data_IF_510422338406
#
_entry.id   IF_510422338406
#
_cell.length_a   1.000
_cell.length_b   1.000
_cell.length_c   1.000
_cell.angle_alpha   90.00
_cell.angle_beta   90.00
_cell.angle_gamma   90.00
#
_symmetry.space_group_name_H-M   'P 1'
#
loop_
_entity.id
_entity.type
_entity.pdbx_description
1 polymer ?
#
# COMPACT_ATOMS: atom_id res chain seq x y z
N UNK A 1 9.60 -13.19 38.37
CA UNK A 1 8.79 -13.99 39.62
C UNK A 1 7.50 -12.25 39.42
N UNK A 2 6.76 -12.54 38.88
CA UNK A 2 5.51 -11.66 39.24
C UNK A 2 4.31 -12.03 38.38
N UNK A 3 3.26 -12.75 39.92
CA UNK A 3 2.14 -13.12 38.99
C UNK A 3 1.23 -12.20 39.76
N UNK A 4 0.34 -12.19 38.97
CA UNK A 4 -1.67 -11.64 39.20
C UNK A 4 -2.04 -11.58 38.32
N UNK A 5 -3.31 -11.97 38.32
CA UNK A 5 -4.32 -12.93 36.91
C UNK A 5 -5.07 -11.83 36.18
N UNK A 6 -5.41 -13.16 35.33
CA UNK A 6 -6.85 -12.97 34.42
C UNK A 6 -7.74 -12.34 35.16
N UNK A 7 -8.86 -11.85 34.88
CA UNK A 7 -10.26 -11.69 34.77
C UNK A 7 -11.20 -11.51 33.34
N UNK A 8 -11.53 -12.62 32.64
CA UNK A 8 -12.83 -12.84 31.92
C UNK A 8 -13.94 -12.54 32.59
N UNK A 9 -14.41 -11.88 32.08
CA UNK A 9 -16.66 -11.72 32.51
C UNK A 9 -17.27 -11.59 31.36
N UNK A 10 -17.56 -12.47 30.63
CA UNK A 10 -18.64 -13.05 29.84
C UNK A 10 -19.78 -13.16 30.91
N UNK A 11 -20.72 -12.80 30.67
CA UNK A 11 -21.79 -13.32 32.17
C UNK A 11 -23.16 -12.06 31.53
N UNK A 12 -24.17 -12.96 30.65
CA UNK A 12 -25.56 -12.89 31.55
C UNK A 12 -26.26 -11.90 31.56
N UNK A 13 -26.97 -11.51 30.18
CA UNK A 13 -28.69 -11.28 29.74
C UNK A 13 -28.80 -11.63 31.16
N UNK A 14 -29.89 -10.71 32.24
CA UNK A 14 -31.33 -11.59 32.96
C UNK A 14 -31.78 -10.11 32.77
N UNK A 15 -33.52 -10.54 32.38
CA UNK A 15 -34.22 -8.99 32.25
C UNK A 15 -35.26 -8.67 33.55
N UNK A 16 -35.90 -8.08 33.71
CA UNK A 16 -36.94 -7.60 34.24
C UNK A 16 -38.19 -6.75 33.86
N UNK A 17 -39.51 -7.53 33.88
CA UNK A 17 -40.73 -7.11 33.21
C UNK A 17 -40.85 -5.85 34.61
N UNK A 18 -41.76 -4.81 33.81
CA UNK A 18 -42.90 -4.31 34.47
C UNK A 18 -43.57 -3.52 33.28
N UNK A 19 -44.47 -4.42 32.77
CA UNK A 19 -46.27 -4.27 33.55
C UNK A 19 -46.63 -2.60 32.95
N UNK A 20 -47.46 -2.66 31.83
CA UNK A 20 -48.42 -1.60 31.97
C UNK A 20 -49.18 -2.33 30.98
N UNK A 21 -50.39 -3.16 31.18
CA UNK A 21 -51.37 -3.46 30.86
C UNK A 21 -52.61 -2.30 30.26
N UNK A 22 -53.40 -2.48 29.59
CA UNK A 22 -54.75 -2.14 29.06
C UNK A 22 -55.42 -2.42 27.74
N UNK A 23 -56.30 -3.39 27.80
CA UNK A 23 -57.35 -3.76 26.58
C UNK A 23 -57.03 -4.55 25.17
N UNK A 24 -58.18 -5.66 25.68
CA UNK A 24 -58.62 -7.14 24.90
C UNK A 24 -59.50 -6.29 23.36
N UNK A 25 -59.84 -7.46 22.58
CA UNK A 25 -59.09 -8.47 22.16
C UNK A 25 -59.27 -8.21 20.44
N UNK A 26 -59.28 -9.10 19.67
CA UNK A 26 -59.65 -8.81 18.22
C UNK A 26 -58.29 -8.86 17.40
N UNK A 27 -57.89 -9.73 17.01
CA UNK A 27 -56.71 -9.99 15.97
C UNK A 27 -56.52 -11.80 15.60
N UNK A 28 -57.24 -12.49 16.25
CA UNK A 28 -57.16 -14.52 16.57
C UNK A 28 -57.23 -14.81 15.12
N UNK A 29 -57.40 -13.98 13.78
CA UNK A 29 -57.50 -14.38 12.10
C UNK A 29 -56.75 -14.23 11.17
N UNK A 30 -55.66 -14.10 11.22
CA UNK A 30 -54.41 -13.65 10.51
C UNK A 30 -53.11 -14.56 10.28
N UNK A 31 -53.18 -15.41 11.23
CA UNK A 31 -52.10 -16.28 12.04
C UNK A 31 -52.22 -17.98 10.75
N UNK A 32 -52.71 -17.65 9.62
CA UNK A 32 -52.53 -19.23 8.60
C UNK A 32 -51.55 -18.68 7.52
N UNK A 33 -51.31 -17.43 7.33
CA UNK A 33 -50.49 -17.28 6.18
C UNK A 33 -49.26 -16.84 6.17
N UNK A 34 -48.04 -17.15 7.23
CA UNK A 34 -47.23 -16.56 7.25
C UNK A 34 -46.47 -17.80 7.45
N UNK A 35 -46.04 -18.49 6.15
CA UNK A 35 -44.68 -19.09 6.06
C UNK A 35 -43.84 -18.41 5.32
N UNK A 36 -42.97 -18.28 6.46
CA UNK A 36 -41.62 -17.38 5.58
C UNK A 36 -41.31 -18.62 4.79
N UNK A 37 -41.42 -17.86 3.65
CA UNK A 37 -40.42 -19.08 2.30
C UNK A 37 -39.14 -18.20 2.03
N UNK A 38 -38.29 -18.26 3.50
CA UNK A 38 -36.63 -18.09 3.46
C UNK A 38 -35.94 -19.02 3.64
N UNK A 39 -36.45 -20.10 3.11
CA UNK A 39 -35.39 -21.77 2.92
C UNK A 39 -34.60 -22.19 1.43
N UNK A 40 -34.55 -21.39 0.85
CA UNK A 40 -34.55 -21.39 -0.40
C UNK A 40 -33.49 -20.12 -1.17
N UNK A 41 -32.45 -19.87 -0.16
CA UNK A 41 -31.27 -18.76 -0.79
C UNK A 41 -30.11 -19.05 0.05
N UNK A 42 -29.99 -19.97 0.90
CA UNK A 42 -28.57 -20.26 1.48
C UNK A 42 -28.04 -21.16 0.94
N UNK A 43 -27.41 -20.68 -0.28
CA UNK A 43 -26.27 -21.31 -1.12
C UNK A 43 -25.24 -22.41 -0.28
N UNK A 44 -25.38 -23.87 -0.31
CA UNK A 44 -24.60 -24.53 0.66
C UNK A 44 -23.42 -23.96 0.37
N UNK A 45 -22.80 -23.16 1.80
CA UNK A 45 -21.69 -22.60 1.73
C UNK A 45 -20.52 -23.69 1.89
N UNK A 46 -20.05 -24.29 0.86
CA UNK A 46 -19.22 -25.25 0.89
C UNK A 46 -18.05 -25.17 2.12
N UNK A 47 -17.54 -23.87 2.46
CA UNK A 47 -16.80 -23.60 3.50
C UNK A 47 -17.45 -24.06 5.16
N UNK A 48 -18.47 -24.42 5.27
CA UNK A 48 -19.62 -24.55 6.26
C UNK A 48 -19.07 -26.12 6.96
N UNK A 49 -18.81 -26.77 5.97
CA UNK A 49 -18.24 -28.21 6.49
C UNK A 49 -16.84 -28.45 6.68
N UNK A 50 -15.96 -27.30 6.50
CA UNK A 50 -15.12 -27.37 7.03
C UNK A 50 -14.92 -26.98 8.56
N UNK A 51 -14.51 -27.10 9.31
CA UNK A 51 -14.29 -27.07 11.40
C UNK A 51 -13.39 -26.62 11.18
N UNK A 52 -12.68 -24.90 11.55
CA UNK A 52 -11.72 -24.41 11.92
C UNK A 52 -11.31 -25.01 12.88
N UNK A 53 -9.90 -25.74 12.62
CA UNK A 53 -8.82 -26.22 13.54
C UNK A 53 -7.84 -25.11 14.43
N UNK A 54 -8.19 -24.81 15.90
CA UNK A 54 -7.79 -23.71 16.44
C UNK A 54 -6.68 -24.58 17.07
N UNK A 55 -5.14 -24.65 16.56
CA UNK A 55 -4.25 -25.49 16.93
C UNK A 55 -3.50 -24.09 17.73
N UNK A 56 -2.78 -24.58 18.80
CA UNK A 56 -1.86 -23.71 20.06
C UNK A 56 -0.65 -23.81 19.04
N UNK A 57 -0.34 -24.58 18.06
CA UNK A 57 0.83 -24.93 17.89
C UNK A 57 1.05 -24.47 16.45
N UNK A 58 1.75 -24.11 15.63
CA UNK A 58 2.73 -22.98 14.90
C UNK A 58 2.63 -24.79 13.73
N UNK A 59 1.55 -25.16 12.17
CA UNK A 59 1.75 -25.43 11.48
C UNK A 59 3.18 -25.72 10.80
N UNK A 60 3.59 -27.11 10.58
CA UNK A 60 4.98 -27.09 10.24
C UNK A 60 4.96 -27.85 9.03
N UNK A 61 4.52 -27.88 7.75
CA UNK A 61 3.98 -28.77 6.54
C UNK A 61 5.32 -29.87 6.73
N UNK A 62 4.72 -30.95 6.88
CA UNK A 62 6.42 -32.14 6.86
C UNK A 62 6.52 -31.95 5.56
N UNK A 63 6.27 -31.59 4.11
CA UNK A 63 6.36 -31.28 3.45
C UNK A 63 6.36 -29.97 2.78
N UNK A 64 7.61 -29.37 2.38
CA UNK A 64 7.40 -28.17 1.38
C UNK A 64 8.04 -28.16 0.08
N UNK A 65 7.32 -27.92 -0.73
CA UNK A 65 7.48 -27.75 -2.49
C UNK A 65 9.07 -27.79 -2.38
N UNK A 66 9.87 -27.82 -3.19
CA UNK A 66 10.84 -27.11 -3.67
C UNK A 66 11.60 -26.36 -3.88
N UNK A 67 10.62 -25.16 -5.00
CA UNK A 67 10.03 -23.80 -5.36
C UNK A 67 9.77 -23.05 -4.04
N UNK A 68 9.21 -23.44 -2.99
CA UNK A 68 9.44 -22.70 -1.37
C UNK A 68 10.86 -22.99 -0.81
N UNK A 69 10.95 -24.13 -0.49
CA UNK A 69 12.16 -24.62 0.05
C UNK A 69 13.73 -24.17 -0.34
N UNK A 70 13.84 -23.58 -1.53
CA UNK A 70 15.11 -22.92 -2.19
C UNK A 70 15.04 -21.68 -1.42
N UNK A 71 15.80 -21.23 -0.81
CA UNK A 71 16.18 -19.88 -0.47
C UNK A 71 16.19 -18.67 -1.38
N UNK A 72 15.03 -18.15 -1.92
CA UNK A 72 14.78 -17.22 -2.62
C UNK A 72 14.76 -16.28 -2.63
N UNK A 73 14.97 -15.21 -3.11
CA UNK A 73 14.57 -13.87 -3.23
C UNK A 73 13.11 -13.27 -3.23
N UNK A 74 12.82 -12.96 -2.31
CA UNK A 74 11.33 -12.15 -2.25
C UNK A 74 11.53 -10.78 -2.56
N UNK A 75 10.48 -10.33 -2.89
CA UNK A 75 10.35 -8.47 -2.79
C UNK A 75 8.91 -8.25 -1.66
N UNK A 76 9.53 -7.25 -0.76
CA UNK A 76 8.82 -6.90 0.39
C UNK A 76 9.08 -5.52 0.20
N UNK A 77 7.66 -4.92 0.82
CA UNK A 77 7.96 -3.21 1.35
C UNK A 77 7.90 -3.48 2.58
N UNK A 78 8.72 -2.86 3.59
CA UNK A 78 8.94 -2.37 4.60
C UNK A 78 7.64 -1.11 5.24
N UNK A 79 7.46 -1.59 5.92
CA UNK A 79 6.08 0.25 6.39
C UNK A 79 7.33 0.55 7.78
N UNK A 80 7.39 2.19 7.54
CA UNK A 80 8.26 2.46 8.79
C UNK A 80 7.03 3.50 9.25
N UNK A 81 7.85 3.73 10.53
CA UNK A 81 6.60 4.22 11.60
C UNK A 81 6.46 5.43 11.86
N UNK A 82 6.94 5.91 11.15
CA UNK A 82 6.88 7.48 10.72
C UNK A 82 5.85 7.84 9.52
N UNK A 83 5.00 9.28 9.43
CA UNK A 83 4.04 9.92 8.78
C UNK A 83 4.71 9.98 7.56
N UNK A 84 3.61 9.27 6.43
CA UNK A 84 3.85 9.72 4.71
C UNK A 84 3.01 10.82 4.90
N UNK A 85 2.97 11.18 3.38
CA UNK A 85 2.28 12.73 3.38
C UNK A 85 1.07 12.12 3.34
N UNK A 86 0.71 11.46 2.84
CA UNK A 86 -0.96 11.05 2.80
C UNK A 86 -1.56 11.20 4.04
N UNK A 87 -0.67 10.22 5.49
CA UNK A 87 -1.30 10.20 6.73
C UNK A 87 -1.07 11.65 7.54
N UNK A 88 -0.32 13.16 7.42
CA UNK A 88 -0.38 13.55 7.39
C UNK A 88 -1.27 14.90 7.24
N UNK A 89 -1.50 14.72 5.88
CA UNK A 89 -2.74 15.16 5.29
C UNK A 89 -3.95 14.91 5.73
N UNK A 90 -4.16 13.25 6.59
CA UNK A 90 -5.29 12.67 6.55
C UNK A 90 -5.33 13.34 7.96
N UNK A 91 -4.59 14.12 8.93
CA UNK A 91 -4.69 15.04 10.46
C UNK A 91 -5.15 16.24 9.78
N UNK A 92 -5.58 16.74 8.83
CA UNK A 92 -6.20 17.59 8.53
C UNK A 92 -6.90 17.53 7.44
N UNK A 93 -8.14 17.44 7.43
CA UNK A 93 -9.17 16.87 6.51
C UNK A 93 -9.63 18.12 5.83
N UNK A 94 -9.75 19.28 6.95
CA UNK A 94 -10.36 20.78 5.90
C UNK A 94 -9.50 21.28 4.98
N UNK A 95 -8.19 21.52 5.48
CA UNK A 95 -7.15 22.20 4.43
C UNK A 95 -5.74 21.06 3.71
N UNK A 96 -5.40 21.39 2.33
CA UNK A 96 -3.97 20.74 2.43
C UNK A 96 -3.00 21.79 2.89
N UNK A 97 -2.02 20.61 2.85
CA UNK A 97 -0.58 20.75 3.38
C UNK A 97 -0.06 21.50 2.50
N UNK A 98 0.62 22.96 2.94
CA UNK A 98 1.34 23.98 2.63
C UNK A 98 3.01 22.88 1.97
N UNK A 99 3.31 23.97 0.97
CA UNK A 99 4.61 23.25 0.22
C UNK A 99 5.53 22.89 1.73
N UNK A 100 5.79 23.71 2.44
CA UNK A 100 7.11 23.60 3.29
C UNK A 100 6.34 22.46 4.49
N UNK A 101 4.82 22.49 5.10
CA UNK A 101 4.71 21.15 5.64
C UNK A 101 4.70 20.16 4.88
N UNK A 102 4.81 20.09 3.48
CA UNK A 102 4.66 18.63 2.74
C UNK A 102 6.30 18.10 2.81
N UNK A 103 6.96 19.08 2.33
CA UNK A 103 8.62 18.94 2.44
C UNK A 103 9.04 18.78 3.80
N UNK A 104 8.74 19.11 4.98
CA UNK A 104 9.29 18.76 6.56
C UNK A 104 8.54 16.92 6.27
N UNK A 105 7.21 16.79 5.93
CA UNK A 105 7.39 15.07 6.47
C UNK A 105 8.35 14.14 5.78
N UNK A 106 8.52 14.69 4.07
CA UNK A 106 9.02 14.18 3.02
C UNK A 106 10.46 13.85 3.63
N UNK A 107 11.08 14.73 3.96
CA UNK A 107 12.54 15.02 5.05
C UNK A 107 12.41 14.40 5.96
N UNK A 108 11.58 14.21 6.93
CA UNK A 108 11.46 13.28 8.14
C UNK A 108 11.38 11.94 7.33
N UNK A 109 10.53 11.67 6.84
CA UNK A 109 10.58 9.86 6.49
C UNK A 109 11.90 9.95 5.17
N UNK A 110 12.39 10.67 4.97
CA UNK A 110 13.50 10.55 4.04
C UNK A 110 14.86 10.01 5.26
N UNK A 111 14.94 10.47 6.12
CA UNK A 111 15.80 10.58 7.14
C UNK A 111 15.48 9.30 7.63
N UNK A 112 14.53 8.67 8.60
CA UNK A 112 14.00 7.33 8.97
C UNK A 112 14.68 6.16 8.18
N UNK A 113 14.30 6.51 6.57
CA UNK A 113 14.56 5.83 5.79
C UNK A 113 16.19 5.37 5.35
N UNK A 114 16.76 6.40 5.55
CA UNK A 114 18.26 6.29 5.30
C UNK A 114 18.83 5.62 6.76
N UNK A 115 18.15 5.99 8.26
CA UNK A 115 18.51 5.07 9.09
C UNK A 115 18.42 3.64 9.04
N UNK A 116 17.24 2.94 8.49
CA UNK A 116 17.47 1.86 8.33
C UNK A 116 18.01 0.81 7.15
N UNK A 117 18.51 1.67 6.04
CA UNK A 117 19.11 1.05 4.85
C UNK A 117 20.68 0.14 5.32
N UNK A 118 21.07 0.74 5.97
CA UNK A 118 22.56 0.16 6.50
C UNK A 118 22.22 -1.28 6.66
N UNK A 119 20.97 -1.28 8.01
CA UNK A 119 20.74 -2.39 8.40
C UNK A 119 20.30 -3.88 7.77
N UNK A 120 19.03 -2.77 6.57
CA UNK A 120 18.61 -4.06 5.53
C UNK A 120 19.66 -4.29 4.53
N UNK A 121 20.49 -3.53 4.13
CA UNK A 121 21.81 -4.08 3.16
C UNK A 121 22.38 -4.90 4.11
N UNK A 122 22.74 -4.63 5.22
CA UNK A 122 24.18 -5.47 6.03
C UNK A 122 23.29 -7.25 6.50
N UNK A 123 21.48 -7.87 6.30
CA UNK A 123 21.21 -8.41 5.76
C UNK A 123 21.09 -9.02 4.82
N UNK A 124 21.75 -8.48 3.47
CA UNK A 124 21.81 -9.36 2.13
C UNK A 124 20.45 -8.40 1.75
N UNK A 125 19.73 -7.43 2.10
CA UNK A 125 18.53 -6.78 1.23
C UNK A 125 19.54 -6.15 0.12
N UNK A 126 18.27 -5.75 -0.92
CA UNK A 126 18.25 -4.78 -1.65
C UNK A 126 17.42 -3.81 -1.85
N UNK A 127 17.38 -2.68 -2.06
CA UNK A 127 16.52 -1.35 -1.86
C UNK A 127 16.07 -1.06 -3.14
N UNK A 128 15.12 -1.44 -4.17
CA UNK A 128 14.77 -1.48 -4.96
C UNK A 128 13.89 0.14 -5.11
N UNK A 129 12.96 0.50 -4.51
CA UNK A 129 12.00 1.81 -4.43
C UNK A 129 11.88 2.21 -3.01
N UNK A 130 11.91 3.93 -3.17
CA UNK A 130 11.33 4.19 -1.90
C UNK A 130 9.72 4.73 -1.76
N UNK A 131 9.34 4.78 -0.97
CA UNK A 131 7.91 5.08 -0.60
C UNK A 131 7.49 6.47 0.59
N UNK A 132 7.20 7.76 -0.15
CA UNK A 132 6.98 8.67 1.26
C UNK A 132 5.78 9.24 1.12
N UNK A 133 5.09 9.38 -0.11
CA UNK A 133 3.78 9.93 -0.37
C UNK A 133 2.51 8.81 -0.02
N UNK A 134 2.15 8.03 -0.33
CA UNK A 134 1.17 7.01 0.39
C UNK A 134 1.08 6.32 1.40
N UNK A 135 2.46 6.02 1.49
CA UNK A 135 2.81 5.17 2.73
C UNK A 135 4.44 5.48 2.67
N UNK A 136 4.59 5.72 4.30
CA UNK A 136 6.33 5.74 4.44
C UNK A 136 7.17 4.21 4.45
N UNK A 137 7.45 3.73 3.06
CA UNK A 137 8.06 2.94 3.18
C UNK A 137 8.86 2.89 2.22
N UNK A 138 9.84 1.42 2.21
CA UNK A 138 11.19 0.82 1.34
C UNK A 138 10.68 -0.41 0.71
N UNK A 139 10.41 -0.83 -0.46
CA UNK A 139 10.33 -1.72 -1.35
C UNK A 139 11.65 -2.40 -1.01
N UNK A 140 12.24 -3.84 -0.72
CA UNK A 140 13.12 -4.27 -0.71
C UNK A 140 12.98 -5.35 -1.57
N UNK A 141 14.34 -5.99 -2.10
CA UNK A 141 14.23 -7.61 -2.39
C UNK A 141 15.29 -8.31 -1.38
N UNK A 142 15.18 -9.39 -1.10
CA UNK A 142 15.89 -9.49 0.42
C UNK A 142 15.76 -11.62 0.08
N UNK A 143 16.23 -12.31 0.72
CA UNK A 143 16.17 -13.68 1.07
C UNK A 143 15.00 -13.89 1.41
N UNK A 144 13.88 -14.77 1.72
CA UNK A 144 12.86 -15.26 2.25
C UNK A 144 13.29 -15.33 3.69
N UNK A 145 13.98 -16.17 3.98
CA UNK A 145 14.65 -16.37 5.43
C UNK A 145 14.92 -15.15 6.29
N UNK A 146 15.53 -14.42 5.68
CA UNK A 146 15.97 -12.85 6.42
C UNK A 146 14.38 -11.81 6.77
N UNK A 147 13.12 -12.09 6.11
CA UNK A 147 12.09 -11.44 5.92
C UNK A 147 11.52 -11.03 7.78
N UNK A 148 11.22 -12.56 8.37
CA UNK A 148 11.04 -11.97 9.82
C UNK A 148 11.65 -11.22 10.51
N UNK A 149 13.31 -11.01 10.25
CA UNK A 149 14.60 -10.20 10.84
C UNK A 149 13.97 -9.15 10.08
N UNK A 150 13.55 -8.77 9.34
CA UNK A 150 13.06 -7.13 9.23
C UNK A 150 11.93 -6.61 10.25
N UNK A 151 10.50 -7.43 10.82
CA UNK A 151 10.16 -7.00 11.71
C UNK A 151 10.65 -6.81 12.81
N UNK A 152 11.64 -6.86 12.89
CA UNK A 152 12.14 -6.77 14.13
C UNK A 152 13.15 -5.00 14.10
N UNK A 153 13.48 -4.51 13.04
CA UNK A 153 14.46 -3.60 12.96
C UNK A 153 13.58 -2.35 13.65
N UNK A 154 14.25 -1.55 14.40
CA UNK A 154 13.63 -0.03 15.05
C UNK A 154 12.61 0.61 14.08
N UNK A 155 11.81 1.29 13.98
CA UNK A 155 10.67 1.51 13.65
C UNK A 155 10.22 1.26 12.39
N UNK A 156 10.15 -0.29 12.10
CA UNK A 156 9.44 -0.86 11.24
C UNK A 156 8.03 -1.60 11.95
N UNK A 157 7.32 -1.02 10.81
CA UNK A 157 5.49 -1.44 11.50
C UNK A 157 5.20 -2.54 11.10
N UNK A 158 5.46 -2.81 10.16
CA UNK A 158 4.78 -3.57 8.75
C UNK A 158 5.80 -4.07 7.93
N UNK A 159 5.31 -5.50 7.29
CA UNK A 159 6.35 -5.96 6.62
C UNK A 159 5.21 -6.73 5.27
N UNK A 160 4.86 -6.02 4.06
CA UNK A 160 3.82 -5.88 3.36
C UNK A 160 4.72 -7.14 1.83
N UNK A 161 3.98 -8.46 1.89
CA UNK A 161 4.28 -9.22 0.28
C UNK A 161 3.88 -8.11 -1.18
N UNK A 162 4.92 -8.13 -1.76
CA UNK A 162 4.70 -7.82 -3.09
C UNK A 162 4.22 -8.49 -4.14
N UNK A 163 2.91 -8.93 -3.96
CA UNK A 163 2.19 -9.37 -4.95
C UNK A 163 2.21 -9.20 -6.29
N UNK A 164 2.76 -10.35 -7.48
CA UNK A 164 2.28 -9.95 -9.02
C UNK A 164 0.79 -10.01 -9.45
N UNK A 165 -0.15 -9.31 -9.86
CA UNK A 165 -1.45 -8.96 -9.99
C UNK A 165 -1.12 -8.76 -12.10
N UNK A 166 -2.48 -9.58 -12.92
CA UNK A 166 -2.24 -9.63 -14.25
C UNK A 166 -3.30 -9.11 -14.64
N UNK A 167 -3.66 -7.87 -15.88
CA UNK A 167 -4.60 -7.34 -16.25
C UNK A 167 -5.80 -8.74 -16.67
N UNK A 168 -7.40 -8.68 -16.06
CA UNK A 168 -7.93 -9.54 -16.66
C UNK A 168 -8.99 -8.79 -17.44
N UNK A 169 -8.75 -8.68 -19.02
CA UNK A 169 -9.66 -8.30 -20.16
C UNK A 169 -10.64 -9.25 -20.52
N UNK A 170 -11.03 -10.45 -20.09
CA UNK A 170 -11.24 -11.75 -21.10
C UNK A 170 -13.25 -10.97 -21.04
N UNK A 171 -13.37 -10.26 -20.18
CA UNK A 171 -14.88 -10.00 -20.15
C UNK A 171 -14.55 -8.34 -20.11
N UNK A 172 -15.32 -7.68 -21.07
CA UNK A 172 -15.83 -6.47 -21.67
C UNK A 172 -17.14 -5.93 -20.35
N UNK A 173 -17.17 -5.08 -20.09
CA UNK A 173 -18.10 -4.30 -19.32
C UNK A 173 -19.31 -4.53 -19.93
N UNK A 174 -20.49 -5.69 -19.59
CA UNK A 174 -21.96 -5.71 -19.83
C UNK A 174 -21.89 -3.64 -20.35
N UNK A 175 -23.57 -4.22 -21.38
CA UNK A 175 -23.67 -2.81 -21.36
C UNK A 175 -24.84 -2.18 -20.19
N UNK A 176 -23.84 -0.99 -19.46
CA UNK A 176 -24.10 -0.21 -18.04
C UNK A 176 -25.62 0.77 -18.07
N UNK A 177 -25.86 0.83 -19.57
CA UNK A 177 -26.98 1.85 -19.29
C UNK A 177 -26.89 3.33 -19.51
N UNK A 178 -25.68 3.42 -19.13
CA UNK A 178 -25.40 5.20 -18.87
C UNK A 178 -26.36 5.82 -19.93
N UNK A 179 -26.43 6.83 -19.41
CA UNK A 179 -27.42 7.81 -20.59
C UNK A 179 -26.25 8.77 -21.28
N UNK A 180 -26.59 8.71 -22.58
CA UNK A 180 -25.73 9.20 -23.90
C UNK A 180 -25.00 10.81 -23.09
N UNK A 181 -26.03 11.15 -22.35
CA UNK A 181 -25.78 12.67 -21.51
C UNK A 181 -24.38 13.12 -20.86
N UNK A 182 -23.90 11.50 -20.19
CA UNK A 182 -22.60 11.61 -19.38
C UNK A 182 -21.21 11.60 -20.51
N UNK A 183 -21.28 11.52 -21.49
CA UNK A 183 -20.21 11.70 -22.28
C UNK A 183 -20.02 13.23 -22.82
N UNK A 184 -19.23 13.92 -22.09
CA UNK A 184 -18.89 15.32 -22.82
C UNK A 184 -18.33 15.28 -23.90
N UNK A 185 -19.27 16.16 -24.73
CA UNK A 185 -18.56 16.10 -25.88
C UNK A 185 -16.80 16.01 -26.08
N UNK A 186 -16.53 15.82 -26.71
CA UNK A 186 -14.88 15.38 -26.40
C UNK A 186 -14.36 17.01 -27.10
N UNK A 187 -13.80 17.83 -26.20
CA UNK A 187 -13.19 19.32 -26.60
C UNK A 187 -12.25 19.01 -27.72
N UNK A 188 -12.49 18.56 -29.07
CA UNK A 188 -11.20 19.36 -30.30
C UNK A 188 -11.15 20.37 -29.69
N UNK A 189 -9.94 20.36 -29.26
CA UNK A 189 -9.08 21.28 -28.68
C UNK A 189 -8.91 22.31 -29.81
N UNK A 190 -9.82 22.60 -30.51
CA UNK A 190 -8.98 23.79 -31.66
C UNK A 190 -7.65 24.45 -31.51
N UNK A 191 -6.62 24.04 -32.05
CA UNK A 191 -5.41 24.21 -32.06
C UNK A 191 -5.99 26.04 -32.11
N UNK A 192 -5.76 26.72 -31.26
CA UNK A 192 -5.38 28.07 -31.45
C UNK A 192 -4.14 28.31 -31.74
N UNK A 193 -3.92 28.55 -33.20
CA UNK A 193 -2.57 28.98 -33.76
C UNK A 193 -2.56 30.18 -33.16
N UNK A 194 -2.16 30.24 -32.19
CA UNK A 194 -1.62 31.92 -31.82
C UNK A 194 -0.44 31.98 -31.82
N UNK A 195 -0.04 32.72 -32.98
CA UNK A 195 1.02 33.60 -33.93
C UNK A 195 2.28 33.68 -32.57
N UNK A 196 3.23 32.41 -32.44
CA UNK A 196 4.14 32.89 -32.32
C UNK A 196 4.74 34.00 -32.06
N UNK A 197 5.09 35.35 -32.07
CA UNK A 197 5.87 35.70 -32.28
C UNK A 197 7.59 35.47 -32.22
N UNK A 198 8.22 35.83 -33.03
CA UNK A 198 9.41 35.71 -33.15
C UNK A 198 10.34 36.56 -31.69
N UNK A 199 10.81 35.46 -30.80
CA UNK A 199 11.58 35.94 -30.06
C UNK A 199 12.92 37.24 -30.07
N UNK A 200 13.24 37.70 -29.83
CA UNK A 200 14.72 38.40 -30.31
C UNK A 200 15.99 38.08 -30.37
N UNK A 201 16.65 37.44 -31.11
CA UNK A 201 18.18 37.03 -31.26
C UNK A 201 18.58 38.06 -30.26
N UNK A 202 19.43 37.81 -29.29
CA UNK A 202 20.40 38.14 -28.39
C UNK A 202 21.66 38.58 -28.88
N UNK A 203 22.03 39.86 -29.38
CA UNK A 203 23.13 39.68 -30.39
C UNK A 203 24.17 38.94 -29.94
N UNK A 204 24.69 38.78 -30.71
CA UNK A 204 26.20 38.27 -31.13
C UNK A 204 27.48 38.67 -29.63
N UNK A 205 28.12 38.29 -29.30
CA UNK A 205 29.09 38.49 -28.48
C UNK A 205 30.32 37.66 -29.31
N UNK A 206 31.00 37.99 -30.15
CA UNK A 206 32.16 37.52 -30.84
C UNK A 206 33.57 37.79 -29.64
N UNK A 207 34.15 36.92 -29.32
CA UNK A 207 35.66 37.06 -28.68
C UNK A 207 36.18 35.68 -28.35
N UNK A 208 38.10 35.66 -28.50
CA UNK A 208 38.10 34.61 -29.30
C UNK A 208 38.26 33.64 -28.81
N UNK A 209 39.43 32.86 -29.70
CA UNK A 209 40.00 31.50 -29.33
C UNK A 209 40.99 31.83 -28.84
N UNK A 210 41.59 30.71 -27.36
CA UNK A 210 42.89 30.45 -26.85
C UNK A 210 42.65 29.14 -26.49
N UNK A 211 43.78 28.69 -27.42
CA UNK A 211 45.28 27.81 -27.25
C UNK A 211 44.23 26.16 -26.45
N UNK A 212 44.09 24.94 -26.78
CA UNK A 212 44.22 23.83 -25.93
C UNK A 212 45.96 23.91 -25.73
N UNK A 213 46.56 23.70 -24.94
CA UNK A 213 47.88 22.54 -24.64
C UNK A 213 47.88 20.91 -25.42
N UNK A 214 48.09 20.73 -25.97
CA UNK A 214 48.49 19.05 -26.49
C UNK A 214 49.16 18.49 -25.30
N UNK A 215 49.02 17.75 -24.97
CA UNK A 215 49.82 16.59 -24.05
C UNK A 215 50.68 16.25 -24.52
N UNK A 216 51.86 15.98 -25.56
CA UNK A 216 52.52 14.96 -25.96
C UNK A 216 53.35 14.39 -24.88
N UNK A 217 53.50 13.11 -24.95
CA UNK A 217 54.45 12.50 -24.12
C UNK A 217 56.04 12.01 -24.77
N UNK A 218 56.58 11.63 -23.69
CA UNK A 218 57.83 11.19 -23.99
C UNK A 218 58.94 11.86 -24.44
N UNK A 219 59.53 12.44 -23.25
CA UNK A 219 61.13 12.43 -23.43
C UNK A 219 61.89 11.23 -22.86
N UNK A 220 62.66 10.69 -24.29
CA UNK A 220 63.40 9.40 -23.84
C UNK A 220 64.90 10.16 -24.91
N UNK A 221 65.77 9.90 -23.98
CA UNK A 221 67.21 10.89 -24.48
C UNK A 221 68.35 10.68 -23.46
N UNK A 222 68.98 9.42 -23.69
CA UNK A 222 70.10 9.22 -23.64
C UNK A 222 70.82 8.57 -24.52
N UNK A 223 71.45 8.87 -25.54
CA UNK A 223 73.15 8.12 -25.10
C UNK A 223 74.17 10.06 -25.24
N UNK A 224 75.36 9.95 -25.06
CA UNK A 224 76.76 8.80 -24.45
C UNK A 224 77.24 9.26 -23.19
#
# INVERSE_FOLDING_TARGET
MNKHPRQSIAGFVTGSLAAATRNVPVLLLAAIFAFPLAALAQGSNAASRFQQYDSPQTFKPAVVPLGVKGGGRVKVVVVMASDSVAAARARFPDRALTRDERRAVEDQAAAEQQGVEPEISGRGGHVLKRFRHALNGIKIEIDRDQVAALAALPGVVEVLPVIKHRPNNAVSVPFIGAPRSSIPASTTRTPTSAARAPSPRSKRRRLPARSRPIRRCSGLTRPR
#
